data_IF_067791529461
#
_entry.id   IF_067791529461
#
_cell.length_a   1.000
_cell.length_b   1.000
_cell.length_c   1.000
_cell.angle_alpha   90.00
_cell.angle_beta   90.00
_cell.angle_gamma   90.00
#
_symmetry.space_group_name_H-M   'P 1'
#
loop_
_entity.id
_entity.type
_entity.pdbx_description
1 polymer ?
#
# COMPACT_ATOMS: atom_id res chain seq x y z
N UNK A 1 0.44 -23.17 4.42
CA UNK A 1 -0.09 -22.29 6.38
C UNK A 1 -0.18 -21.25 5.80
N UNK A 2 -0.64 -20.63 6.61
CA UNK A 2 -0.43 -18.60 6.63
C UNK A 2 1.33 -18.41 6.90
N UNK A 3 1.96 -17.45 6.42
CA UNK A 3 3.21 -17.14 7.00
C UNK A 3 2.90 -16.61 8.54
N UNK A 4 4.12 -17.05 9.30
CA UNK A 4 4.55 -16.19 10.85
C UNK A 4 4.09 -14.44 9.97
N UNK A 5 3.53 -13.16 10.67
CA UNK A 5 3.33 -11.70 10.67
C UNK A 5 5.10 -11.54 10.84
N UNK A 6 5.46 -12.23 11.81
CA UNK A 6 7.11 -11.20 11.61
C UNK A 6 8.29 -12.10 10.94
N UNK A 7 7.64 -12.85 10.06
CA UNK A 7 8.66 -13.65 8.97
C UNK A 7 8.35 -12.75 7.60
N UNK A 8 7.11 -12.31 7.43
CA UNK A 8 6.82 -11.13 6.26
C UNK A 8 7.56 -9.92 6.64
N UNK A 9 7.42 -9.29 7.97
CA UNK A 9 8.11 -8.06 8.34
C UNK A 9 9.43 -8.12 8.00
N UNK A 10 10.01 -9.59 8.06
CA UNK A 10 11.75 -9.59 8.29
C UNK A 10 12.35 -9.99 6.98
N UNK A 11 10.75 -10.20 5.79
CA UNK A 11 11.80 -10.43 4.35
C UNK A 11 11.16 -8.88 3.91
N UNK A 12 10.51 -8.04 4.08
CA UNK A 12 10.17 -6.87 3.47
C UNK A 12 11.04 -6.07 4.03
N UNK A 13 12.24 -6.21 5.37
CA UNK A 13 13.25 -5.36 5.76
C UNK A 13 14.25 -5.54 5.57
N UNK A 14 14.92 -6.89 5.32
CA UNK A 14 15.96 -7.54 4.88
C UNK A 14 16.14 -7.28 2.77
N UNK A 15 15.19 -7.19 2.25
CA UNK A 15 15.35 -6.62 1.40
C UNK A 15 15.09 -5.31 1.10
N UNK A 16 14.89 -4.16 1.95
CA UNK A 16 15.27 -2.87 2.05
C UNK A 16 16.66 -2.99 2.44
N UNK A 17 17.05 -3.62 3.25
CA UNK A 17 18.51 -3.32 3.86
C UNK A 17 19.11 -3.95 2.49
N UNK A 18 19.25 -4.85 1.67
CA UNK A 18 20.20 -4.90 0.69
C UNK A 18 20.30 -4.08 -0.50
N UNK A 19 18.89 -2.85 -0.69
CA UNK A 19 19.01 -1.67 -1.64
C UNK A 19 20.20 -0.84 -1.72
N UNK A 20 20.73 -0.25 -2.28
CA UNK A 20 21.97 0.60 -2.26
C UNK A 20 21.06 2.00 -1.23
N UNK A 21 22.34 2.33 -0.17
CA UNK A 21 22.44 3.21 0.81
C UNK A 21 21.95 4.56 0.00
N UNK A 22 22.20 5.03 -1.10
CA UNK A 22 21.28 6.23 -1.78
C UNK A 22 19.85 5.90 -1.39
N UNK A 23 19.09 7.03 -1.10
CA UNK A 23 17.69 7.55 -0.68
C UNK A 23 17.52 5.73 0.51
N UNK A 24 18.24 5.71 1.34
CA UNK A 24 17.67 5.32 2.78
C UNK A 24 17.72 6.08 3.50
N UNK A 25 17.27 6.23 4.64
CA UNK A 25 17.15 7.13 5.62
C UNK A 25 18.75 7.50 6.36
N UNK A 26 19.03 8.54 6.22
CA UNK A 26 20.68 9.25 6.62
C UNK A 26 20.76 8.51 8.33
N UNK A 27 21.97 7.96 9.04
CA UNK A 27 22.47 7.88 10.16
C UNK A 27 23.03 9.56 10.31
N UNK A 28 22.43 10.35 11.43
CA UNK A 28 22.78 11.35 11.86
C UNK A 28 23.56 11.45 12.84
N UNK A 29 24.77 12.39 13.02
CA UNK A 29 25.97 12.41 13.71
C UNK A 29 25.15 13.09 15.38
N UNK A 30 24.07 13.41 15.54
CA UNK A 30 23.35 13.94 16.49
C UNK A 30 22.05 13.35 16.93
N UNK A 31 22.59 12.31 17.27
CA UNK A 31 21.46 11.26 17.90
C UNK A 31 19.65 11.12 17.58
N UNK A 32 19.56 12.51 16.42
CA UNK A 32 18.06 12.03 15.55
C UNK A 32 18.57 11.17 14.15
N UNK A 33 17.79 10.26 13.97
CA UNK A 33 17.96 9.81 13.16
C UNK A 33 16.59 10.07 12.15
N UNK A 34 16.96 10.01 10.73
CA UNK A 34 16.05 10.19 10.01
C UNK A 34 15.11 8.92 9.59
N UNK A 35 13.95 9.14 9.31
CA UNK A 35 12.73 8.24 9.61
C UNK A 35 12.00 8.29 8.49
N UNK A 36 11.36 7.72 7.73
CA UNK A 36 10.12 7.46 6.85
C UNK A 36 9.51 5.98 7.24
N UNK A 37 8.07 6.12 6.48
CA UNK A 37 7.02 4.83 6.92
C UNK A 37 7.61 4.02 5.29
N UNK A 38 7.64 2.76 5.81
CA UNK A 38 8.51 1.63 4.56
C UNK A 38 7.03 0.75 4.56
N UNK A 39 6.76 0.30 3.56
CA UNK A 39 5.87 -0.70 3.06
C UNK A 39 6.24 -1.61 2.23
N UNK A 40 6.02 -2.97 2.00
CA UNK A 40 6.19 -4.06 1.25
C UNK A 40 4.84 -4.86 0.96
N UNK A 41 5.00 -5.70 -0.40
CA UNK A 41 4.18 -6.77 -0.75
C UNK A 41 4.93 -7.86 -0.87
N UNK A 42 4.40 -9.13 -0.15
CA UNK A 42 5.08 -10.33 -0.29
C UNK A 42 4.30 -11.16 -0.85
N UNK A 43 4.72 -12.08 -1.46
CA UNK A 43 4.10 -13.05 -2.32
C UNK A 43 4.76 -14.28 -1.24
N UNK A 44 3.79 -14.96 -0.35
CA UNK A 44 4.25 -16.50 -0.01
C UNK A 44 3.68 -17.30 -0.91
N UNK A 45 4.53 -18.11 -1.53
CA UNK A 45 4.26 -19.86 -1.90
C UNK A 45 3.72 -20.65 -1.29
N UNK A 46 2.76 -21.45 -1.41
CA UNK A 46 2.27 -22.25 0.03
C UNK A 46 2.27 -23.87 -0.85
N UNK A 47 3.00 -23.87 -2.28
CA UNK A 47 2.53 -25.34 -2.74
C UNK A 47 4.97 -25.12 -3.15
N UNK A 48 4.64 -26.21 -3.91
CA UNK A 48 6.02 -26.93 -4.60
C UNK A 48 7.02 -26.87 -4.79
N UNK A 49 6.35 -25.41 -5.61
CA UNK A 49 7.60 -24.17 -6.83
C UNK A 49 8.14 -23.42 -6.25
N UNK A 50 9.47 -23.34 -6.19
CA UNK A 50 10.45 -22.72 -6.01
C UNK A 50 10.41 -21.76 -6.53
N UNK A 51 9.77 -20.30 -5.25
CA UNK A 51 10.54 -18.68 -5.80
C UNK A 51 11.91 -19.03 -6.25
N UNK A 52 12.01 -18.22 -7.35
CA UNK A 52 13.30 -17.74 -8.12
C UNK A 52 14.46 -17.42 -6.77
N UNK A 53 15.19 -18.44 -6.77
CA UNK A 53 16.18 -17.90 -5.82
C UNK A 53 16.51 -15.84 -6.15
N UNK A 54 17.01 -15.47 -6.24
CA UNK A 54 17.04 -13.76 -6.36
C UNK A 54 15.74 -12.93 -6.12
N UNK A 55 14.65 -13.73 -5.98
CA UNK A 55 13.68 -13.38 -5.50
C UNK A 55 13.46 -14.11 -4.20
N UNK A 56 13.92 -14.79 -3.79
CA UNK A 56 14.01 -15.56 -2.39
C UNK A 56 13.88 -15.00 -1.27
N UNK A 57 13.40 -14.93 0.00
CA UNK A 57 13.75 -14.95 1.62
C UNK A 57 14.69 -15.90 1.50
N UNK A 58 14.86 -15.69 2.99
CA UNK A 58 16.20 -16.80 3.22
C UNK A 58 14.95 -17.86 3.79
N UNK A 59 13.95 -17.71 3.96
CA UNK A 59 12.74 -19.75 4.32
C UNK A 59 12.52 -19.94 3.01
N UNK A 60 13.24 -19.29 1.56
CA UNK A 60 13.11 -20.74 0.56
C UNK A 60 11.24 -20.23 -0.10
N UNK A 61 10.37 -19.39 1.18
CA UNK A 61 9.01 -18.90 0.39
C UNK A 61 7.93 -18.02 0.39
N UNK A 62 9.19 -17.38 1.16
CA UNK A 62 8.52 -15.62 0.93
C UNK A 62 9.14 -15.07 -0.09
N UNK A 63 8.69 -13.74 -0.49
CA UNK A 63 9.37 -13.05 -1.50
C UNK A 63 8.53 -11.92 -1.32
N UNK A 64 9.83 -10.70 -0.81
CA UNK A 64 9.34 -9.19 -1.43
C UNK A 64 9.33 -8.83 -2.53
N UNK A 65 8.06 -8.53 -3.12
CA UNK A 65 8.13 -8.34 -5.05
C UNK A 65 8.53 -6.50 -4.91
N UNK A 66 7.54 -6.45 -4.06
CA UNK A 66 7.39 -4.37 -3.98
C UNK A 66 7.84 -4.17 -2.18
N UNK A 67 8.24 -3.08 -2.47
CA UNK A 67 8.13 -1.76 -1.81
C UNK A 67 8.11 -0.57 -1.76
N UNK A 68 8.34 0.34 -0.98
CA UNK A 68 8.06 1.84 -1.24
C UNK A 68 8.14 2.34 0.56
N UNK A 69 8.66 3.30 0.59
CA UNK A 69 8.77 4.56 1.52
C UNK A 69 8.31 5.68 1.30
N UNK A 70 7.72 6.07 2.12
CA UNK A 70 7.30 7.91 1.93
C UNK A 70 5.84 8.17 2.98
N UNK A 71 5.28 9.48 3.00
CA UNK A 71 4.37 9.86 3.88
C UNK A 71 3.42 10.94 3.36
N UNK A 72 3.63 11.73 1.94
CA UNK A 72 3.51 12.71 1.62
C UNK A 72 3.17 12.82 0.43
N UNK A 73 1.34 13.52 0.01
CA UNK A 73 0.98 13.46 -1.15
C UNK A 73 0.95 14.83 -1.89
N UNK A 74 0.48 14.70 -3.32
CA UNK A 74 0.51 15.83 -4.03
C UNK A 74 -0.56 17.26 -3.60
N UNK A 75 -0.12 18.29 -3.37
CA UNK A 75 -1.18 19.16 -2.65
C UNK A 75 -1.97 19.67 -3.55
N UNK A 76 -3.13 19.89 -3.34
CA UNK A 76 -4.51 19.98 -4.31
C UNK A 76 -4.66 20.58 -5.51
N UNK A 77 -3.78 21.89 -4.99
CA UNK A 77 -3.86 23.27 -5.90
C UNK A 77 -2.76 22.34 -7.41
N UNK A 78 -1.96 21.60 -7.05
CA UNK A 78 -1.21 20.93 -8.28
C UNK A 78 -1.89 19.68 -9.23
N UNK A 79 -2.27 19.49 -8.34
CA UNK A 79 -3.45 18.06 -8.91
C UNK A 79 -4.26 18.15 -10.42
N UNK A 80 -4.51 19.44 -10.29
CA UNK A 80 -4.90 19.97 -11.95
C UNK A 80 -3.66 20.30 -13.24
N UNK A 81 -3.06 20.23 -12.48
CA UNK A 81 -1.39 20.31 -13.21
C UNK A 81 -0.52 18.94 -13.66
N UNK A 82 -1.04 17.81 -12.76
CA UNK A 82 -0.10 16.68 -12.43
C UNK A 82 -0.32 16.12 -14.13
N UNK A 83 -1.56 16.41 -15.02
CA UNK A 83 -1.78 15.51 -16.26
C UNK A 83 -1.22 13.92 -16.17
N UNK A 84 -1.48 13.47 -15.34
CA UNK A 84 -0.97 11.66 -15.40
C UNK A 84 0.78 11.65 -15.22
N UNK A 85 1.54 12.86 -15.00
CA UNK A 85 2.83 12.98 -15.00
C UNK A 85 3.54 13.09 -13.84
N UNK A 86 2.51 13.35 -12.39
CA UNK A 86 2.61 13.33 -11.39
C UNK A 86 2.22 12.45 -10.25
N UNK A 87 3.17 12.01 -9.20
CA UNK A 87 2.05 10.39 -8.34
C UNK A 87 1.24 11.81 -7.18
N UNK A 88 -0.39 11.47 -7.13
CA UNK A 88 -0.77 11.92 -6.44
C UNK A 88 -0.70 11.87 -4.94
N UNK A 89 -0.46 10.32 -4.68
CA UNK A 89 -0.02 10.18 -3.34
C UNK A 89 1.40 8.98 -3.31
N UNK A 90 1.92 8.98 -2.53
CA UNK A 90 3.72 8.94 -2.29
C UNK A 90 3.96 8.57 -0.65
N UNK A 91 2.27 7.96 -0.53
CA UNK A 91 3.09 6.97 1.16
C UNK A 91 3.26 6.01 0.72
N UNK A 92 4.07 5.05 1.57
CA UNK A 92 4.33 3.90 1.61
C UNK A 92 4.09 2.41 1.09
N UNK A 93 2.58 2.74 1.44
CA UNK A 93 1.69 1.38 1.09
C UNK A 93 1.37 1.79 -0.06
N UNK A 94 0.77 3.00 -0.44
CA UNK A 94 0.78 3.49 -2.36
C UNK A 94 1.21 2.99 -2.94
N UNK A 95 2.86 3.67 -2.70
CA UNK A 95 3.66 2.91 -3.49
C UNK A 95 4.52 1.52 -3.74
N UNK A 96 4.21 0.56 -2.28
CA UNK A 96 4.11 -0.44 -2.54
C UNK A 96 2.90 -1.27 -3.61
N UNK A 97 2.42 -0.69 -3.59
CA UNK A 97 1.03 -1.23 -4.63
C UNK A 97 1.20 -1.09 -5.93
N UNK A 98 1.28 0.35 -6.04
CA UNK A 98 1.74 0.92 -7.45
C UNK A 98 2.77 0.27 -8.22
N UNK A 99 4.03 -0.14 -7.19
CA UNK A 99 5.74 -0.98 -7.56
C UNK A 99 4.60 -2.32 -8.06
N UNK A 100 3.66 -2.91 -7.54
CA UNK A 100 3.21 -4.06 -7.30
C UNK A 100 2.75 -4.27 -8.52
N UNK A 101 1.87 -3.44 -9.13
CA UNK A 101 1.07 -3.50 -10.18
C UNK A 101 2.41 -3.13 -11.03
N UNK A 102 3.19 -2.82 -11.61
CA UNK A 102 4.65 -2.77 -12.42
C UNK A 102 4.84 -3.87 -12.44
N UNK A 103 4.72 -4.45 -11.24
CA UNK A 103 5.59 -5.95 -10.93
C UNK A 103 5.11 -7.24 -11.62
N UNK A 104 3.56 -6.70 -12.01
CA UNK A 104 2.93 -7.57 -12.45
C UNK A 104 2.47 -7.99 -13.77
N UNK A 105 2.92 -6.08 -13.87
CA UNK A 105 3.21 -6.12 -15.76
C UNK A 105 3.96 -6.84 -16.21
N UNK A 106 5.42 -6.51 -15.66
CA UNK A 106 6.31 -6.73 -16.11
C UNK A 106 6.74 -8.74 -16.48
N UNK A 107 6.12 -9.01 -15.10
CA UNK A 107 6.14 -10.71 -15.28
C UNK A 107 5.01 -11.30 -16.46
N UNK A 108 4.15 -10.83 -16.54
CA UNK A 108 3.00 -10.55 -17.77
C UNK A 108 3.72 -10.60 -19.02
N UNK A 109 4.85 -9.66 -19.40
CA UNK A 109 5.13 -9.47 -20.42
C UNK A 109 6.66 -10.12 -20.29
N UNK A 110 7.61 -10.77 -19.13
CA UNK A 110 8.33 -12.00 -19.45
C UNK A 110 7.68 -13.22 -20.06
N UNK A 111 6.27 -13.66 -18.91
CA UNK A 111 5.60 -14.83 -19.77
C UNK A 111 5.43 -15.02 -21.14
N UNK A 112 4.92 -13.86 -21.67
CA UNK A 112 4.69 -13.44 -23.64
C UNK A 112 5.82 -13.47 -24.03
N UNK A 113 6.96 -13.32 -24.00
CA UNK A 113 8.06 -13.38 -24.13
C UNK A 113 9.03 -15.01 -24.49
N UNK A 114 8.78 -15.61 -25.72
CA UNK A 114 9.11 -16.93 -26.09
C UNK A 114 10.67 -17.44 -24.99
N UNK A 115 11.71 -16.10 -25.17
CA UNK A 115 12.96 -16.48 -25.03
C UNK A 115 12.82 -16.48 -23.64
N UNK A 116 11.72 -16.17 -22.32
CA UNK A 116 11.99 -15.69 -21.04
C UNK A 116 11.45 -17.44 -20.68
N UNK A 117 11.66 -17.49 -19.19
CA UNK A 117 11.18 -18.74 -18.47
C UNK A 117 9.58 -18.44 -17.98
N UNK A 118 8.13 -19.40 -18.10
CA UNK A 118 7.11 -18.86 -17.81
C UNK A 118 7.67 -18.06 -16.03
N UNK A 119 6.77 -17.11 -16.12
CA UNK A 119 6.76 -16.54 -14.47
C UNK A 119 5.92 -17.63 -13.34
N UNK A 120 6.69 -17.20 -12.09
CA UNK A 120 6.76 -18.21 -11.14
C UNK A 120 5.38 -17.72 -10.41
N UNK A 121 4.61 -16.67 -11.02
CA UNK A 121 3.94 -16.33 -10.13
C UNK A 121 2.35 -16.42 -10.64
N UNK A 122 2.63 -15.84 -12.21
CA UNK A 122 1.44 -15.67 -13.18
C UNK A 122 1.26 -17.11 -13.72
N UNK A 123 0.12 -17.36 -14.17
CA UNK A 123 -0.60 -18.46 -14.61
C UNK A 123 -1.57 -18.15 -15.90
N UNK A 124 -1.48 -18.48 -16.99
CA UNK A 124 -2.51 -18.05 -18.04
C UNK A 124 -4.29 -19.09 -17.89
N UNK A 125 -5.09 -18.30 -17.70
CA UNK A 125 -6.44 -18.80 -17.53
C UNK A 125 -6.35 -20.04 -18.69
N UNK A 126 -7.37 -21.35 -18.29
CA UNK A 126 -8.17 -21.39 -19.28
C UNK A 126 -9.18 -21.13 -20.17
N UNK A 127 -10.00 -21.28 -21.16
CA UNK A 127 -10.76 -20.47 -21.56
C UNK A 127 -12.51 -20.74 -20.81
N UNK A 128 -12.16 -22.00 -20.23
CA UNK A 128 -13.33 -22.09 -19.13
C UNK A 128 -13.18 -21.55 -18.03
N UNK A 129 -12.12 -20.75 -17.75
CA UNK A 129 -12.07 -20.02 -16.26
C UNK A 129 -12.24 -18.25 -16.71
N UNK A 130 -12.57 -18.31 -18.11
CA UNK A 130 -12.57 -17.03 -18.51
C UNK A 130 -14.30 -16.65 -18.75
N UNK A 131 -14.76 -15.49 -18.03
CA UNK A 131 -16.44 -15.40 -18.13
C UNK A 131 -16.19 -14.20 -18.55
N UNK A 132 -17.39 -13.32 -19.18
CA UNK A 132 -17.90 -11.84 -20.12
C UNK A 132 -17.30 -11.16 -18.40
N UNK A 133 -17.90 -11.79 -16.64
CA UNK A 133 -17.46 -11.13 -15.76
C UNK A 133 -16.07 -11.27 -15.35
N UNK A 134 -15.35 -11.87 -15.57
CA UNK A 134 -14.06 -11.87 -15.45
C UNK A 134 -13.08 -12.69 -16.80
N UNK A 135 -12.95 -11.56 -18.04
CA UNK A 135 -12.33 -11.77 -19.24
C UNK A 135 -10.89 -11.96 -18.89
N UNK A 136 -10.23 -11.66 -18.11
CA UNK A 136 -8.64 -11.20 -18.27
C UNK A 136 -8.05 -13.06 -18.39
N UNK A 137 -7.05 -12.85 -19.29
CA UNK A 137 -5.97 -14.12 -19.74
C UNK A 137 -5.42 -14.77 -18.96
N UNK A 138 -5.06 -13.82 -17.60
CA UNK A 138 -4.27 -14.46 -16.68
C UNK A 138 -5.02 -14.26 -14.81
N UNK A 139 -4.19 -14.91 -14.45
CA UNK A 139 -4.43 -15.36 -13.06
C UNK A 139 -3.14 -15.57 -11.78
N UNK A 140 -3.14 -14.89 -10.79
CA UNK A 140 -2.21 -15.08 -10.53
C UNK A 140 -2.46 -16.91 -9.96
N UNK A 141 -1.40 -17.58 -9.55
CA UNK A 141 -1.30 -18.92 -9.18
C UNK A 141 -2.11 -19.28 -7.91
N UNK A 142 -2.86 -20.17 -7.76
CA UNK A 142 -3.76 -20.28 -6.70
C UNK A 142 -3.20 -20.71 -5.01
N UNK A 143 -2.08 -20.89 -5.46
CA UNK A 143 -1.42 -21.44 -4.30
C UNK A 143 -0.31 -19.97 -3.42
N UNK A 144 -0.21 -19.16 -4.16
CA UNK A 144 0.37 -17.97 -3.67
C UNK A 144 -0.80 -16.63 -2.58
N UNK A 145 0.02 -16.63 -1.40
CA UNK A 145 -1.00 -15.99 -0.81
C UNK A 145 0.13 -13.88 -1.15
N UNK A 146 -0.94 -12.92 -0.97
CA UNK A 146 -0.32 -12.07 -0.99
C UNK A 146 -0.59 -11.10 0.60
N UNK A 147 0.52 -10.69 0.62
CA UNK A 147 1.18 -10.51 2.18
C UNK A 147 1.63 -8.81 2.39
N UNK A 148 0.55 -7.17 2.90
CA UNK A 148 1.04 -6.46 2.81
C UNK A 148 2.02 -6.32 4.55
N UNK A 149 3.02 -5.76 4.40
CA UNK A 149 3.65 -5.17 5.46
C UNK A 149 3.44 -3.54 5.79
N UNK A 150 2.75 -2.58 6.59
CA UNK A 150 3.52 -1.23 6.43
C UNK A 150 4.06 -1.29 8.15
N UNK A 151 5.07 -0.34 8.54
CA UNK A 151 5.80 -0.05 9.53
C UNK A 151 5.33 0.69 10.17
N UNK A 152 4.15 1.43 9.84
CA UNK A 152 2.84 2.25 10.95
C UNK A 152 1.98 2.30 10.31
N UNK A 153 0.73 2.27 11.30
CA UNK A 153 -0.49 1.92 10.63
C UNK A 153 -0.87 2.66 9.60
N UNK A 154 -1.36 2.29 8.85
CA UNK A 154 -2.13 3.38 7.17
C UNK A 154 -2.77 4.62 8.00
N UNK A 155 -2.50 5.42 7.57
CA UNK A 155 -2.91 6.80 7.59
C UNK A 155 -4.57 6.90 7.34
N UNK A 156 -5.35 7.84 8.16
CA UNK A 156 -6.43 7.73 8.51
C UNK A 156 -6.91 6.83 9.45
N UNK A 157 -8.66 6.26 9.62
CA UNK A 157 -8.81 5.28 9.89
C UNK A 157 -8.22 4.68 11.05
N UNK A 158 -7.36 3.80 10.51
CA UNK A 158 -6.68 2.73 11.09
C UNK A 158 -5.39 3.31 11.69
N UNK A 159 -5.24 4.49 12.16
CA UNK A 159 -4.65 5.40 12.76
C UNK A 159 -5.24 6.28 13.67
N UNK A 160 -5.95 6.35 14.29
CA UNK A 160 -6.92 7.08 14.46
C UNK A 160 -7.16 6.77 15.79
N UNK A 161 -7.41 5.62 16.84
CA UNK A 161 -7.11 4.98 18.05
C UNK A 161 -5.80 5.08 18.26
N UNK A 162 -4.55 4.95 17.82
CA UNK A 162 -3.75 5.34 17.70
C UNK A 162 -3.04 7.18 18.25
N UNK A 163 -3.77 7.81 17.61
CA UNK A 163 -3.92 8.91 17.88
C UNK A 163 -4.53 9.10 18.85
N UNK A 164 -5.79 9.05 19.23
CA UNK A 164 -6.19 9.16 20.45
C UNK A 164 -5.59 9.20 21.54
N UNK A 165 -4.72 7.73 21.65
CA UNK A 165 -4.26 7.42 22.25
C UNK A 165 -3.22 7.87 23.18
N UNK A 166 -2.53 8.77 21.92
CA UNK A 166 -1.59 9.62 22.45
C UNK A 166 -2.12 10.69 22.85
N UNK A 167 -2.80 11.10 22.76
CA UNK A 167 -3.29 12.53 23.05
C UNK A 167 -2.93 13.09 24.85
N UNK A 168 -2.62 14.11 25.15
CA UNK A 168 -3.38 14.27 26.71
C UNK A 168 -4.60 14.88 27.07
N UNK A 169 -5.30 15.37 25.85
CA UNK A 169 -6.65 15.64 25.61
C UNK A 169 -7.05 15.26 24.28
N UNK A 170 -7.99 14.52 24.68
CA UNK A 170 -8.58 13.17 23.05
C UNK A 170 -10.05 13.91 23.06
N UNK A 171 -10.40 15.35 23.92
CA UNK A 171 -11.94 15.80 23.85
C UNK A 171 -12.05 15.84 22.13
N UNK A 172 -13.79 15.54 21.62
CA UNK A 172 -13.96 15.20 20.55
C UNK A 172 -14.33 17.11 20.42
N UNK A 173 -13.79 17.63 18.65
CA UNK A 173 -14.34 18.51 18.08
C UNK A 173 -15.89 19.02 17.66
N UNK A 174 -16.38 20.42 18.77
CA UNK A 174 -17.49 20.31 18.56
C UNK A 174 -17.75 21.14 17.51
N UNK A 175 -17.49 21.85 16.73
CA UNK A 175 -17.40 22.39 15.29
C UNK A 175 -18.40 21.39 14.44
N UNK A 176 -18.70 21.92 13.31
CA UNK A 176 -19.65 21.31 12.29
C UNK A 176 -18.52 20.63 11.27
N UNK A 177 -18.83 19.48 10.95
CA UNK A 177 -18.01 18.52 9.84
C UNK A 177 -17.78 19.35 8.73
N UNK A 178 -16.72 19.24 8.06
CA UNK A 178 -16.64 19.51 6.64
C UNK A 178 -16.17 18.78 5.99
N UNK A 179 -18.22 18.63 5.60
CA UNK A 179 -18.57 17.65 4.71
C UNK A 179 -17.95 17.55 3.63
N UNK A 180 -16.86 16.44 2.90
CA UNK A 180 -16.63 16.56 1.41
C UNK A 180 -18.54 15.79 0.74
N UNK A 181 -19.11 17.16 0.20
CA UNK A 181 -20.56 16.75 0.12
C UNK A 181 -20.42 15.30 -1.16
N UNK A 182 -20.78 14.90 -0.55
CA UNK A 182 -21.48 13.36 -1.83
C UNK A 182 -22.59 13.68 -1.64
N UNK A 183 -22.78 13.28 -3.51
CA UNK A 183 -24.73 13.72 -3.86
C UNK A 183 -25.43 13.30 -3.24
N UNK A 184 -25.69 12.54 -2.03
CA UNK A 184 -26.24 11.65 -1.38
C UNK A 184 -26.97 11.69 -0.31
N UNK A 185 -26.93 12.78 -0.02
CA UNK A 185 -27.58 13.20 1.83
C UNK A 185 -28.79 13.05 1.65
N UNK A 186 -29.87 12.53 2.44
CA UNK A 186 -31.18 12.41 2.78
C UNK A 186 -31.35 13.49 4.30
N UNK A 187 -31.97 14.29 4.02
CA UNK A 187 -32.29 15.63 4.36
C UNK A 187 -32.50 14.90 6.66
N UNK A 188 -32.92 13.65 6.53
CA UNK A 188 -33.15 13.10 8.28
C UNK A 188 -31.75 12.28 8.47
N UNK A 189 -30.71 12.16 8.06
CA UNK A 189 -29.78 11.74 8.77
C UNK A 189 -28.41 12.25 8.06
N UNK A 190 -27.55 12.81 8.68
CA UNK A 190 -26.50 13.58 7.51
C UNK A 190 -25.11 12.86 8.03
N UNK A 191 -25.07 11.59 8.07
CA UNK A 191 -23.98 10.86 8.28
C UNK A 191 -23.14 11.19 6.87
N UNK A 192 -21.83 12.01 7.49
CA UNK A 192 -20.43 12.02 6.62
C UNK A 192 -20.21 10.57 5.73
N UNK A 193 -20.27 10.97 4.72
CA UNK A 193 -19.69 9.66 3.87
C UNK A 193 -18.06 9.45 3.79
N UNK A 194 -17.42 10.72 4.12
CA UNK A 194 -16.39 10.84 4.12
C UNK A 194 -16.30 12.45 4.68
N UNK A 195 -14.82 11.86 5.14
CA UNK A 195 -13.91 13.46 6.06
C UNK A 195 -12.65 13.46 5.21
N UNK A 196 -12.03 14.79 5.41
CA UNK A 196 -10.39 15.03 5.05
C UNK A 196 -9.78 14.95 6.35
N UNK A 197 -8.70 13.88 6.06
CA UNK A 197 -7.32 13.82 7.01
C UNK A 197 -7.93 13.08 8.18
N UNK A 198 -7.14 14.10 9.02
CA UNK A 198 -7.98 13.74 10.91
C UNK A 198 -8.61 15.10 11.63
N UNK A 199 -9.95 15.13 10.52
CA UNK A 199 -10.92 16.34 11.08
C UNK A 199 -11.87 15.10 11.46
N UNK A 200 -12.48 15.42 12.82
CA UNK A 200 -13.00 14.56 14.04
C UNK A 200 -12.84 13.37 13.67
N UNK A 201 -11.39 12.95 14.52
CA UNK A 201 -10.76 11.96 14.65
C UNK A 201 -11.82 11.09 15.43
N UNK A 202 -12.70 11.68 16.46
CA UNK A 202 -13.64 10.29 17.42
C UNK A 202 -14.26 9.94 16.44
N UNK A 203 -14.99 9.85 15.23
CA UNK A 203 -15.48 10.03 14.22
C UNK A 203 -14.79 8.59 13.80
N UNK A 204 -14.97 7.21 13.82
CA UNK A 204 -14.64 6.12 13.30
C UNK A 204 -15.41 5.35 11.95
N UNK A 205 -14.90 4.65 11.42
CA UNK A 205 -15.55 4.01 10.63
C UNK A 205 -16.02 4.78 9.18
N UNK A 206 -15.02 5.82 9.04
CA UNK A 206 -15.26 7.12 7.45
C UNK A 206 -14.23 6.77 7.20
N UNK A 207 -14.39 7.36 5.64
CA UNK A 207 -13.53 7.46 4.59
C UNK A 207 -12.94 8.63 4.84
N UNK A 208 -11.46 8.58 5.25
CA UNK A 208 -10.66 9.91 5.17
C UNK A 208 -10.29 10.23 3.86
N UNK A 209 -10.42 11.50 3.36
CA UNK A 209 -9.35 11.38 1.92
C UNK A 209 -8.44 12.32 2.48
N UNK A 210 -7.35 12.13 1.27
CA UNK A 210 -6.53 13.04 1.19
C UNK A 210 -5.79 14.02 0.16
N UNK A 211 -5.34 14.98 0.08
CA UNK A 211 -4.55 15.49 0.71
C UNK A 211 -5.26 15.96 2.48
N UNK A 212 -4.73 15.40 3.71
CA UNK A 212 -5.28 16.24 4.64
C UNK A 212 -5.57 17.26 5.31
N UNK A 213 -4.59 17.84 5.00
CA UNK A 213 -5.08 19.22 5.31
C UNK A 213 -5.83 20.23 4.29
N UNK A 214 -6.37 20.83 5.45
CA UNK A 214 -7.18 22.07 4.05
C UNK A 214 -6.32 22.90 3.28
N UNK A 215 -5.52 23.36 3.97
CA UNK A 215 -4.52 24.10 3.71
C UNK A 215 -2.96 24.05 3.19
N UNK A 216 -2.98 22.35 2.73
CA UNK A 216 -1.72 21.78 1.89
C UNK A 216 -2.21 22.00 0.57
N UNK A 217 -1.96 23.72 0.26
CA UNK A 217 -1.65 24.12 -1.30
C UNK A 217 -0.11 24.18 -1.61
#
# INVERSE_FOLDING_TARGET
MTPDPDAVADCVLVTFDQLPEKRKPRPESDAAREWVPLAGIVLADKGEYLIPQALQGEDGTLSCVSLGTGMKCLPSNKLPRAHGNALHDWHAEVLAIRAFNRFLLDELLATLSPSHPPSAFLRLRSIEERTPSEPQPFALREDLQIHMYCSEAPCGDASMELTISLQEDATPWTSPIPTVSSAQSTPDDPVPSALRGRSHFSHLGLVRCKPSRPDAR
#
